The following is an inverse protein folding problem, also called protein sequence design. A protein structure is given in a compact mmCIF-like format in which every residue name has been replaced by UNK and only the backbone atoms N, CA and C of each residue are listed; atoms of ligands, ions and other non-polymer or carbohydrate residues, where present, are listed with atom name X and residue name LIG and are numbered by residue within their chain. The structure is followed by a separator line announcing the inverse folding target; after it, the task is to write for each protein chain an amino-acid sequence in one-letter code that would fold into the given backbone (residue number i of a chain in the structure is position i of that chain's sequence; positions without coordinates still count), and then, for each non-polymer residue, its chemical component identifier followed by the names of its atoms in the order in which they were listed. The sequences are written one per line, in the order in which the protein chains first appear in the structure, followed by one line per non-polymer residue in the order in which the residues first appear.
data_IF_682971736465
#
_entry.id   IF_682971736465
#
_cell.length_a   1.000
_cell.length_b   1.000
_cell.length_c   1.000
_cell.angle_alpha   90.00
_cell.angle_beta   90.00
_cell.angle_gamma   90.00
#
_symmetry.space_group_name_H-M   'P 1'
#
loop_
_entity.id
_entity.type
_entity.pdbx_description
1 polymer ?
#
# COMPACT_ATOMS: atom_id res chain seq x y z
N UNK A 1 17.45 -0.70 14.07
CA UNK A 1 16.14 -1.24 13.47
C UNK A 1 16.26 -2.70 13.44
N UNK A 2 15.84 -3.51 14.07
CA UNK A 2 15.53 -4.99 13.84
C UNK A 2 14.29 -4.98 13.94
N UNK A 3 13.73 -6.33 12.78
CA UNK A 3 12.68 -6.46 12.39
C UNK A 3 11.99 -6.82 11.14
N UNK A 4 10.84 -7.70 10.84
CA UNK A 4 10.52 -7.44 9.61
C UNK A 4 9.17 -6.70 9.36
N UNK A 5 9.11 -6.59 7.81
CA UNK A 5 7.98 -5.94 7.16
C UNK A 5 6.96 -6.94 6.52
N UNK A 6 6.03 -6.71 6.48
CA UNK A 6 4.79 -8.02 5.41
C UNK A 6 5.09 -7.71 4.08
N UNK A 7 4.99 -8.02 3.66
CA UNK A 7 4.98 -7.83 1.97
C UNK A 7 4.09 -9.28 1.50
N UNK A 8 2.94 -8.73 0.37
CA UNK A 8 1.94 -9.56 -0.17
C UNK A 8 2.37 -10.06 -0.89
N UNK A 9 2.05 -11.18 -1.85
CA UNK A 9 2.61 -11.82 -2.94
C UNK A 9 1.78 -11.20 -4.15
N UNK A 10 0.65 -10.06 -4.18
CA UNK A 10 -0.34 -9.80 -5.10
C UNK A 10 0.47 -8.40 -5.61
N UNK A 11 1.31 -8.26 -5.13
CA UNK A 11 2.49 -7.51 -5.17
C UNK A 11 3.02 -7.23 -7.01
N UNK A 12 3.05 -8.56 -7.45
CA UNK A 12 3.87 -9.09 -8.61
C UNK A 12 2.41 -8.86 -9.72
N UNK A 13 1.68 -9.26 -9.38
CA UNK A 13 0.35 -9.06 -10.23
C UNK A 13 -0.09 -7.37 -10.58
N UNK A 14 1.01 -6.40 -10.30
CA UNK A 14 0.43 -4.76 -10.19
C UNK A 14 2.00 -4.06 -10.80
N UNK A 15 0.57 -3.48 -11.99
CA UNK A 15 1.88 -2.54 -12.85
C UNK A 15 2.72 -1.32 -11.99
N UNK A 16 3.07 -1.63 -10.61
CA UNK A 16 4.02 -1.00 -9.85
C UNK A 16 5.44 -1.70 -9.84
N UNK A 17 4.66 -3.33 -9.84
CA UNK A 17 6.06 -3.96 -10.07
C UNK A 17 7.34 -3.98 -11.16
N UNK A 18 6.49 -3.29 -12.58
CA UNK A 18 7.26 -3.25 -13.40
C UNK A 18 7.59 -1.87 -13.61
N UNK A 19 7.29 -0.92 -12.57
CA UNK A 19 7.62 0.31 -12.64
C UNK A 19 9.05 0.54 -11.48
N UNK A 20 10.28 -0.10 -11.91
CA UNK A 20 11.59 -0.22 -11.26
C UNK A 20 11.74 0.83 -10.27
N UNK A 21 12.26 1.87 -10.50
CA UNK A 21 11.96 3.00 -9.89
C UNK A 21 11.41 3.50 -8.13
N UNK A 22 9.68 3.38 -9.05
CA UNK A 22 8.81 3.58 -7.76
C UNK A 22 8.50 2.53 -7.16
N UNK A 23 8.96 1.19 -7.86
CA UNK A 23 8.40 0.02 -6.37
C UNK A 23 9.57 0.05 -5.78
N UNK A 24 11.36 0.39 -5.89
CA UNK A 24 12.39 0.26 -4.93
C UNK A 24 11.82 1.26 -4.75
N UNK A 25 11.40 2.48 -4.55
CA UNK A 25 11.10 3.76 -3.57
C UNK A 25 10.03 3.18 -2.83
N UNK A 26 9.12 2.59 -3.10
CA UNK A 26 8.27 2.04 -2.52
C UNK A 26 8.67 1.39 -1.39
N UNK A 27 9.11 0.38 -1.83
CA UNK A 27 10.01 -0.96 -0.98
C UNK A 27 11.01 -0.33 0.39
N UNK A 28 11.56 0.60 0.09
CA UNK A 28 12.65 1.27 0.54
C UNK A 28 11.91 2.24 1.81
N UNK A 29 10.60 2.86 1.41
CA UNK A 29 9.86 3.54 2.49
C UNK A 29 8.84 2.58 3.23
N UNK A 30 8.87 1.51 2.84
CA UNK A 30 7.60 0.50 3.80
C UNK A 30 8.66 0.14 4.56
N UNK A 31 10.10 -0.23 4.16
CA UNK A 31 10.74 -1.07 5.53
C UNK A 31 11.00 -0.07 6.22
N UNK A 32 11.72 1.50 6.22
CA UNK A 32 12.11 2.35 6.70
C UNK A 32 10.95 3.53 7.73
N UNK A 33 10.10 3.18 7.26
CA UNK A 33 8.55 3.30 7.81
C UNK A 33 8.62 2.80 9.64
N UNK A 34 7.97 4.42 10.02
CA UNK A 34 7.95 3.92 11.37
C UNK A 34 6.85 2.67 11.98
N UNK A 35 7.24 1.35 12.85
CA UNK A 35 5.96 0.63 13.26
C UNK A 35 5.12 1.35 13.92
N UNK A 36 5.93 2.27 15.51
CA UNK A 36 4.90 2.71 16.50
C UNK A 36 4.89 3.88 16.57
N UNK A 37 4.18 4.53 17.08
CA UNK A 37 3.91 5.90 17.15
C UNK A 37 5.07 6.39 18.21
N UNK A 38 5.80 7.64 18.44
CA UNK A 38 6.94 8.43 19.18
C UNK A 38 7.71 8.09 18.97
N UNK A 39 8.57 7.67 17.57
CA UNK A 39 9.61 8.02 17.27
C UNK A 39 10.41 9.26 17.26
N UNK A 40 11.11 9.56 18.24
CA UNK A 40 11.50 11.18 17.77
C UNK A 40 12.66 11.40 16.72
N UNK A 41 12.45 12.01 15.61
CA UNK A 41 13.50 11.95 14.59
C UNK A 41 13.55 13.78 14.63
N UNK A 42 14.47 14.19 15.25
CA UNK A 42 15.11 15.57 14.70
C UNK A 42 14.16 16.48 15.19
N UNK A 43 13.69 15.85 16.65
CA UNK A 43 12.21 17.28 17.25
C UNK A 43 11.53 16.82 16.56
N UNK A 44 10.75 16.13 15.55
CA UNK A 44 9.81 15.79 14.76
C UNK A 44 8.99 14.29 15.96
N UNK A 45 7.95 14.21 16.34
CA UNK A 45 7.12 13.15 16.16
C UNK A 45 7.12 12.44 15.42
N UNK A 46 7.47 11.07 14.94
CA UNK A 46 6.84 10.05 13.60
C UNK A 46 5.58 9.65 14.22
N UNK A 47 4.99 9.48 13.04
CA UNK A 47 3.57 8.36 13.32
C UNK A 47 3.89 6.63 13.11
N UNK A 48 3.04 5.84 12.76
CA UNK A 48 3.43 4.68 12.19
C UNK A 48 3.13 4.77 11.15
N UNK A 49 4.10 3.98 10.30
CA UNK A 49 4.06 4.15 8.55
C UNK A 49 5.02 5.95 8.05
N UNK A 50 5.44 6.05 9.30
CA UNK A 50 6.35 8.00 8.44
C UNK A 50 7.48 7.68 8.81
N UNK A 51 8.10 8.20 7.73
CA UNK A 51 9.54 8.72 6.87
C UNK A 51 10.30 9.58 6.81
N UNK A 52 11.27 10.07 7.06
CA UNK A 52 12.19 11.53 7.14
C UNK A 52 13.04 11.05 6.13
N UNK A 53 13.70 11.56 4.90
CA UNK A 53 14.32 11.19 4.26
C UNK A 53 14.69 12.80 3.33
N UNK A 54 15.91 13.05 3.01
CA UNK A 54 16.23 14.36 1.94
C UNK A 54 15.84 13.92 0.77
N UNK A 55 15.33 13.87 -0.65
CA UNK A 55 15.78 13.62 -1.82
C UNK A 55 16.90 13.66 -2.39
N UNK A 56 17.78 14.15 -1.98
CA UNK A 56 19.44 13.86 -2.28
C UNK A 56 20.23 12.64 -1.35
N UNK A 57 19.55 12.60 -0.61
CA UNK A 57 19.61 11.06 0.31
C UNK A 57 19.04 9.64 -0.38
N UNK A 58 18.11 10.19 -1.09
CA UNK A 58 17.07 8.97 -1.47
C UNK A 58 18.17 8.58 -2.56
N UNK A 59 18.86 9.45 -3.01
CA UNK A 59 19.87 9.12 -4.72
C UNK A 59 20.60 8.19 -4.26
N UNK A 60 21.18 7.83 -2.88
CA UNK A 60 22.61 7.34 -2.30
C UNK A 60 21.75 5.96 -2.00
N UNK A 61 20.47 6.12 -1.00
CA UNK A 61 19.52 5.17 -0.62
C UNK A 61 18.60 4.04 -2.01
N UNK A 62 18.60 4.83 -2.95
CA UNK A 62 18.46 3.90 -4.15
C UNK A 62 19.30 3.46 -5.26
N UNK A 63 20.39 3.86 -5.13
CA UNK A 63 21.68 3.51 -5.81
C UNK A 63 22.02 1.99 -6.19
N UNK A 64 22.63 1.77 -7.64
CA UNK A 64 22.01 0.50 -7.90
C UNK A 64 23.38 0.44 -8.86
N UNK A 65 23.90 -1.04 -8.77
CA UNK A 65 24.84 -0.98 -9.76
C UNK A 65 24.88 -1.30 -11.43
N UNK A 66 26.04 -0.88 -12.20
CA UNK A 66 25.96 -0.50 -13.32
C UNK A 66 26.98 -1.08 -14.01
N UNK A 67 27.41 -2.19 -14.43
CA UNK A 67 28.86 -2.64 -14.83
C UNK A 67 29.86 -2.82 -13.37
N UNK A 68 30.80 -2.04 -13.26
CA UNK A 68 31.86 -2.24 -12.21
C UNK A 68 31.18 -0.92 -11.36
N UNK A 69 30.36 -0.18 -11.52
CA UNK A 69 30.40 1.34 -11.00
C UNK A 69 28.99 1.18 -10.45
N UNK A 70 28.60 2.25 -9.38
CA UNK A 70 27.63 2.00 -8.57
C UNK A 70 26.90 3.75 -9.30
N UNK A 71 26.32 3.72 -9.75
CA UNK A 71 25.06 4.74 -10.41
C UNK A 71 24.22 5.54 -9.25
N UNK A 72 23.92 6.59 -9.16
CA UNK A 72 22.34 7.13 -8.66
C UNK A 72 21.31 7.62 -9.39
N UNK A 73 20.49 7.61 -9.06
CA UNK A 73 19.39 8.17 -9.38
C UNK A 73 19.24 9.65 -9.38
N UNK A 74 18.91 10.52 -10.46
CA UNK A 74 18.86 11.82 -10.43
C UNK A 74 17.69 12.16 -9.39
N UNK A 75 18.15 13.11 -8.87
CA UNK A 75 16.88 13.64 -7.67
C UNK A 75 15.94 13.94 -8.46
N UNK A 76 15.47 14.24 -9.94
CA UNK A 76 14.04 14.54 -10.74
C UNK A 76 13.59 13.12 -10.88
N UNK A 77 14.40 12.06 -11.38
CA UNK A 77 13.83 10.60 -10.92
C UNK A 77 12.76 10.16 -9.81
N UNK A 78 13.50 10.32 -8.92
CA UNK A 78 12.98 10.22 -7.61
C UNK A 78 11.61 11.13 -7.03
N UNK A 79 11.88 12.33 -7.75
CA UNK A 79 10.55 13.17 -7.22
C UNK A 79 9.45 12.43 -8.24
N UNK A 80 9.85 12.48 -9.67
CA UNK A 80 8.59 11.64 -10.44
C UNK A 80 8.42 10.09 -9.78
N UNK A 81 9.07 9.18 -9.64
CA UNK A 81 8.45 8.59 -9.02
C UNK A 81 7.64 8.29 -7.64
N UNK A 82 8.00 8.97 -6.66
CA UNK A 82 7.54 9.81 -5.74
C UNK A 82 6.24 10.47 -5.94
N UNK A 83 6.10 11.38 -6.97
CA UNK A 83 4.64 11.56 -7.58
C UNK A 83 4.27 10.54 -8.26
N UNK A 84 4.43 9.15 -8.60
CA UNK A 84 3.78 8.18 -9.53
C UNK A 84 3.17 7.89 -8.19
N UNK A 85 3.89 7.25 -6.94
CA UNK A 85 3.24 6.61 -6.02
C UNK A 85 2.47 7.33 -5.09
N UNK A 86 2.43 8.73 -5.23
CA UNK A 86 1.52 9.75 -4.42
C UNK A 86 0.22 9.58 -5.66
N UNK A 87 -0.01 9.55 -7.11
CA UNK A 87 -1.04 9.81 -7.48
C UNK A 87 -1.62 7.94 -7.52
N UNK A 88 -1.10 6.88 -7.37
CA UNK A 88 -1.32 5.48 -6.39
C UNK A 88 -1.95 5.60 -5.39
N UNK A 89 -2.00 6.73 -4.76
CA UNK A 89 -2.44 6.19 -3.36
C UNK A 89 -1.57 5.60 -2.46
N UNK A 90 -0.23 5.44 -2.65
CA UNK A 90 0.31 4.40 -2.02
C UNK A 90 1.20 5.10 -1.12
N UNK A 91 1.11 6.11 -1.13
CA UNK A 91 2.47 7.11 0.02
C UNK A 91 1.61 8.67 -0.39
N UNK A 92 2.39 9.45 0.69
CA UNK A 92 1.75 10.61 1.12
C UNK A 92 3.03 11.46 1.14
N UNK A 93 3.27 12.75 0.80
CA UNK A 93 4.51 13.72 1.16
C UNK A 93 4.09 14.96 1.49
N UNK A 94 5.28 15.74 2.76
CA UNK A 94 4.84 16.75 3.26
C UNK A 94 6.67 16.96 2.59
N UNK A 95 6.62 18.67 2.96
CA UNK A 95 8.17 19.10 2.86
C UNK A 95 8.32 19.53 4.30
N UNK A 96 8.75 19.25 5.51
CA UNK A 96 9.94 19.79 6.09
C UNK A 96 11.20 20.54 5.81
N UNK A 97 11.34 21.22 6.85
CA UNK A 97 12.66 21.74 7.12
C UNK A 97 14.03 21.31 6.59
N UNK A 98 13.53 19.84 6.96
CA UNK A 98 14.74 18.52 7.81
C UNK A 98 14.87 17.80 6.31
N UNK A 99 13.67 17.86 5.32
CA UNK A 99 13.89 16.72 4.26
C UNK A 99 12.13 16.53 4.14
N UNK A 100 11.95 15.39 3.46
CA UNK A 100 10.31 15.11 3.30
C UNK A 100 9.91 14.28 4.06
N UNK A 101 9.08 14.71 4.62
CA UNK A 101 8.01 13.33 5.35
C UNK A 101 7.41 12.78 4.30
N UNK A 102 7.88 11.29 4.18
CA UNK A 102 6.79 10.55 3.87
C UNK A 102 5.69 9.38 4.42
N UNK A 103 4.71 9.11 4.30
CA UNK A 103 3.98 8.71 4.50
C UNK A 103 3.56 7.12 3.86
N UNK A 104 3.48 6.17 4.51
CA UNK A 104 2.90 4.85 3.46
C UNK A 104 1.32 5.31 3.81
N UNK A 105 0.00 4.96 3.25
CA UNK A 105 -1.16 5.25 3.26
C UNK A 105 -1.13 3.42 3.85
N UNK A 106 -2.06 3.55 4.86
CA UNK A 106 -2.79 2.07 5.25
C UNK A 106 -1.52 1.20 5.44
N UNK A 107 -0.73 1.90 6.33
CA UNK A 107 0.93 0.86 6.63
C UNK A 107 -0.01 -0.03 7.68
N UNK A 108 -0.62 -0.09 9.00
CA UNK A 108 -1.30 -0.88 9.72
C UNK A 108 -1.92 -1.91 8.57
N UNK A 109 -2.60 -1.32 8.23
CA UNK A 109 -3.88 -2.82 7.20
C UNK A 109 -2.54 -3.66 6.49
N UNK A 110 -1.60 -3.05 6.25
CA UNK A 110 -0.24 -4.11 5.40
C UNK A 110 0.14 -4.97 6.54
N UNK A 111 0.63 -3.97 7.51
CA UNK A 111 1.27 -5.28 8.45
C UNK A 111 0.84 -5.67 9.27
N UNK A 112 -0.86 -5.68 9.74
CA UNK A 112 -1.66 -6.55 10.42
C UNK A 112 -2.88 -7.30 9.63
N UNK A 113 -3.43 -6.85 8.40
CA UNK A 113 -4.22 -7.38 7.80
C UNK A 113 -4.10 -7.85 6.35
N UNK A 114 -4.77 -9.31 6.08
CA UNK A 114 -4.26 -9.60 5.31
C UNK A 114 -5.21 -8.96 4.20
N UNK A 115 -3.85 -8.41 2.85
CA UNK A 115 -4.24 -7.47 2.20
C UNK A 115 -5.51 -8.16 0.74
N UNK A 116 -6.78 -8.04 0.98
CA UNK A 116 -8.06 -8.85 -0.38
C UNK A 116 -8.14 -7.47 -1.43
N UNK A 117 -7.99 -6.47 -0.89
CA UNK A 117 -8.35 -5.14 -1.77
C UNK A 117 -7.46 -3.72 -2.15
N UNK A 118 -6.06 -4.09 -1.84
CA UNK A 118 -5.37 -3.06 -2.19
C UNK A 118 -5.07 -3.02 -3.25
N UNK A 119 -4.07 -3.83 -3.70
CA UNK A 119 -3.05 -3.73 -5.03
C UNK A 119 -4.11 -4.51 -6.25
N UNK A 120 -5.42 -5.26 -6.15
CA UNK A 120 -6.54 -5.36 -7.21
C UNK A 120 -7.66 -5.46 -5.98
N UNK A 121 -8.01 -4.16 -6.04
CA UNK A 121 -9.54 -3.62 -6.43
C UNK A 121 -10.89 -5.08 -6.72
N UNK A 122 -11.57 -5.45 -5.81
CA UNK A 122 -12.25 -6.66 -6.54
C UNK A 122 -12.59 -5.71 -8.04
N UNK A 123 -12.44 -6.55 -9.36
CA UNK A 123 -13.43 -5.88 -10.57
C UNK A 123 -14.43 -5.79 -10.30
N UNK A 124 -14.49 -3.77 -10.41
CA UNK A 124 -16.37 -3.57 -10.86
C UNK A 124 -17.01 -4.29 -11.64
N UNK A 125 -17.21 -5.76 -11.91
CA UNK A 125 -17.92 -6.25 -12.78
C UNK A 125 -19.18 -6.10 -11.93
N UNK A 126 -20.39 -5.50 -12.47
CA UNK A 126 -21.66 -5.27 -12.02
C UNK A 126 -21.92 -6.46 -11.23
N UNK A 127 -21.95 -6.36 -10.01
CA UNK A 127 -22.92 -7.86 -9.23
C UNK A 127 -23.97 -7.88 -9.59
N UNK A 128 -24.98 -8.33 -10.07
CA UNK A 128 -25.92 -8.87 -10.31
C UNK A 128 -26.76 -9.00 -8.35
N UNK A 129 -27.65 -8.18 -8.32
CA UNK A 129 -28.03 -8.38 -7.12
C UNK A 129 -29.00 -9.85 -6.99
N UNK A 130 -28.35 -10.63 -6.09
CA UNK A 130 -29.25 -12.22 -5.63
C UNK A 130 -30.60 -11.35 -4.99
N UNK A 131 -31.44 -11.22 -5.39
CA UNK A 131 -33.06 -10.37 -4.62
C UNK A 131 -33.08 -12.44 -3.93
N UNK A 132 -33.16 -12.23 -3.09
CA UNK A 132 -33.76 -12.81 -1.63
C UNK A 132 -35.20 -12.76 -2.09
N UNK A 133 -35.61 -13.31 -2.61
CA UNK A 133 -37.16 -13.72 -2.47
C UNK A 133 -37.14 -15.02 -2.08
N UNK A 134 -37.27 -15.22 -0.45
CA UNK A 134 -37.84 -16.14 0.26
C UNK A 134 -39.30 -16.29 -0.26
N UNK A 135 -40.02 -17.48 -1.23
CA UNK A 135 -41.00 -17.81 -1.35
C UNK A 135 -41.34 -18.67 0.27
N UNK A 136 -41.71 -17.98 1.21
CA UNK A 136 -42.58 -18.82 1.88
C UNK A 136 -43.71 -19.79 1.28
N UNK A 137 -43.97 -20.92 0.71
CA UNK A 137 -44.45 -21.72 0.23
C UNK A 137 -45.33 -22.19 1.75
N UNK A 138 -46.34 -21.80 1.86
CA UNK A 138 -46.93 -22.80 3.34
C UNK A 138 -47.32 -23.41 2.27
N UNK A 139 -47.43 -24.96 3.19
CA UNK A 139 -48.96 -26.10 2.82
C UNK A 139 -50.09 -25.62 3.06
N UNK A 140 -50.75 -26.12 1.72
CA UNK A 140 -52.34 -26.34 1.84
C UNK A 140 -52.93 -27.49 2.33
N UNK A 141 -53.37 -27.50 3.76
CA UNK A 141 -54.24 -28.35 4.28
C UNK A 141 -55.65 -28.12 3.66
N UNK A 142 -56.37 -29.27 2.98
CA UNK A 142 -57.84 -29.03 2.71
C UNK A 142 -58.15 -30.56 2.14
N UNK A 143 -58.72 -31.58 2.51
CA UNK A 143 -60.13 -31.37 3.76
C UNK A 143 -60.36 -33.08 3.53
N UNK A 144 -60.34 -33.80 4.48
CA UNK A 144 -61.24 -34.99 4.51
C UNK A 144 -62.13 -35.87 3.73
N UNK A 145 -61.65 -37.18 3.73
CA UNK A 145 -62.84 -38.12 3.63
C UNK A 145 -64.01 -38.38 4.25
N UNK A 146 -64.70 -39.01 3.74
CA UNK A 146 -66.49 -39.42 3.96
C UNK A 146 -67.66 -38.67 3.37
N UNK A 147 -68.13 -39.54 2.81
CA UNK A 147 -69.25 -40.85 3.25
C UNK A 147 -69.11 -41.64 1.51
#
# INVERSE_FOLDING_TARGET
MCGWVKLYRDVLDTELWKEVVPFRLYMLLLIQACREDGRMVIGIQLKSGQYIRAYSKLSEDLGYREGRGEKQYSKSTIKRAADKLVKKGLIATEELSIGTLFTVLRYEDIQTGGLRDFFCPPFRGTVPQQAENLRETMPQQNHKERS
#
